data_IF_031124650276
#
_entry.id   IF_031124650276
#
_cell.length_a   1.000
_cell.length_b   1.000
_cell.length_c   1.000
_cell.angle_alpha   90.00
_cell.angle_beta   90.00
_cell.angle_gamma   90.00
#
_symmetry.space_group_name_H-M   'P 1'
#
loop_
_entity.id
_entity.type
_entity.pdbx_description
1 polymer ?
#
# COMPACT_ATOMS: atom_id res chain seq x y z
N UNK A 1 -35.95 -28.70 4.71
CA UNK A 1 -34.69 -28.86 5.52
C UNK A 1 -33.08 -28.74 5.05
N UNK A 2 -32.45 -27.59 5.35
CA UNK A 2 -31.17 -27.38 5.19
C UNK A 2 -30.37 -28.31 3.99
N UNK A 3 -28.94 -27.61 3.55
CA UNK A 3 -28.30 -27.18 3.40
C UNK A 3 -27.61 -26.21 2.59
N UNK A 4 -27.07 -24.67 2.68
CA UNK A 4 -26.38 -24.06 2.56
C UNK A 4 -25.27 -24.30 2.14
N UNK A 5 -24.56 -24.19 1.19
CA UNK A 5 -23.13 -24.51 0.76
C UNK A 5 -22.44 -23.03 0.61
N UNK A 6 -21.76 -22.65 1.69
CA UNK A 6 -21.19 -21.23 1.74
C UNK A 6 -19.86 -21.89 0.76
N UNK A 7 -20.24 -20.82 -0.20
CA UNK A 7 -19.01 -20.84 -1.41
C UNK A 7 -18.10 -20.06 -0.95
N UNK A 8 -17.19 -20.91 0.13
CA UNK A 8 -15.51 -19.75 0.20
C UNK A 8 -15.03 -18.74 -1.03
N UNK A 9 -15.42 -17.58 0.03
CA UNK A 9 -14.39 -16.96 -1.50
C UNK A 9 -13.42 -17.69 -2.23
N UNK A 10 -12.86 -18.05 -3.36
CA UNK A 10 -11.80 -18.17 -4.17
C UNK A 10 -11.21 -16.29 -4.03
N UNK A 11 -10.09 -16.32 -2.82
CA UNK A 11 -9.14 -15.48 -3.01
C UNK A 11 -8.25 -16.04 -4.30
N UNK A 12 -8.52 -15.06 -5.43
CA UNK A 12 -8.18 -15.34 -7.06
C UNK A 12 -6.41 -14.79 -6.38
N UNK A 13 -5.02 -14.67 -5.68
CA UNK A 13 -3.82 -14.29 -5.86
C UNK A 13 -3.96 -14.33 -7.41
N UNK A 14 -4.26 -12.78 -8.17
CA UNK A 14 -4.01 -12.77 -9.05
C UNK A 14 -2.55 -12.55 -9.80
N UNK A 15 -2.79 -13.64 -10.76
CA UNK A 15 -1.16 -13.52 -11.20
C UNK A 15 -0.45 -12.29 -11.87
N UNK A 16 -1.27 -11.05 -11.87
CA UNK A 16 -0.48 -9.44 -11.79
C UNK A 16 -1.17 -8.73 -11.40
N UNK A 17 -0.12 -8.32 -11.24
CA UNK A 17 0.11 -6.74 -10.22
C UNK A 17 -0.37 -5.76 -10.59
N UNK A 18 -1.25 -4.75 -10.11
CA UNK A 18 -1.94 -3.34 -10.82
C UNK A 18 -2.03 -2.37 -9.99
N UNK A 19 -1.17 -1.14 -10.02
CA UNK A 19 -1.59 -0.30 -8.62
C UNK A 19 -1.53 1.16 -10.11
N UNK A 20 -2.66 1.69 -9.51
CA UNK A 20 -3.33 3.09 -10.03
C UNK A 20 -2.75 4.75 -9.03
N UNK A 21 -2.08 5.40 -9.48
CA UNK A 21 -2.11 6.65 -8.70
C UNK A 21 -2.60 7.38 -8.98
N UNK A 22 -3.65 8.14 -7.87
CA UNK A 22 -4.44 9.46 -7.95
C UNK A 22 -4.13 10.54 -6.76
N UNK A 23 -4.09 11.68 -7.62
CA UNK A 23 -3.89 13.05 -6.84
C UNK A 23 -4.82 13.23 -5.55
N UNK A 24 -4.35 14.14 -4.69
CA UNK A 24 -5.04 14.48 -3.95
C UNK A 24 -5.17 16.42 -4.02
N UNK A 25 -6.28 16.60 -3.11
CA UNK A 25 -6.02 18.18 -2.86
C UNK A 25 -4.46 18.81 -2.48
N UNK A 26 -3.48 18.06 -1.81
CA UNK A 26 -2.44 17.86 -1.18
C UNK A 26 -1.02 17.25 -2.43
N UNK A 27 -0.40 18.60 -2.61
CA UNK A 27 0.96 18.51 -3.89
C UNK A 27 1.39 16.91 -2.86
N UNK A 28 1.63 16.88 -1.77
CA UNK A 28 2.77 16.13 -1.06
C UNK A 28 2.13 15.25 -1.12
N UNK A 29 0.58 14.47 -1.39
CA UNK A 29 0.14 13.66 -0.78
C UNK A 29 -0.34 13.07 -2.29
N UNK A 30 -0.13 11.32 -2.29
CA UNK A 30 -1.31 10.98 -3.22
C UNK A 30 -1.69 9.70 -2.68
N UNK A 31 -2.49 8.87 -3.37
CA UNK A 31 -3.14 7.76 -2.94
C UNK A 31 -2.87 6.07 -4.62
N UNK A 32 -2.25 5.53 -3.29
CA UNK A 32 -1.94 4.49 -4.75
C UNK A 32 -2.89 3.29 -4.36
N UNK A 33 -3.92 2.92 -5.41
CA UNK A 33 -4.99 1.92 -5.11
C UNK A 33 -4.68 0.46 -6.28
N UNK A 34 -4.65 -0.38 -5.23
CA UNK A 34 -4.15 -2.08 -5.54
C UNK A 34 -4.97 -2.75 -6.15
N UNK A 35 -4.54 -3.95 -6.93
CA UNK A 35 -5.69 -5.13 -6.79
C UNK A 35 -5.40 -6.12 -5.61
N UNK A 36 -4.46 -5.68 -4.84
CA UNK A 36 -4.37 -6.69 -3.78
C UNK A 36 -4.35 -6.08 -2.58
N UNK A 37 -5.25 -6.54 -1.47
CA UNK A 37 -5.46 -6.75 -0.11
C UNK A 37 -3.90 -6.07 0.74
N UNK A 38 -3.71 -4.84 1.46
CA UNK A 38 -2.80 -4.38 1.99
C UNK A 38 -2.71 -4.24 3.14
N UNK A 39 -4.08 -4.31 3.76
CA UNK A 39 -4.51 -4.62 4.97
C UNK A 39 -5.45 -5.51 5.61
N UNK A 40 -5.40 -6.07 6.74
CA UNK A 40 -6.04 -7.24 6.94
C UNK A 40 -7.63 -6.98 7.53
N UNK A 41 -7.85 -5.72 7.84
CA UNK A 41 -9.18 -5.41 8.76
C UNK A 41 -9.03 -4.23 9.57
N UNK A 42 -7.83 -3.22 9.49
CA UNK A 42 -8.22 -1.47 9.58
C UNK A 42 -7.27 -0.66 9.19
N UNK A 43 -7.93 0.61 9.44
CA UNK A 43 -6.54 1.44 8.71
C UNK A 43 -5.54 1.64 9.67
N UNK A 44 -4.44 1.70 9.50
CA UNK A 44 -3.11 1.78 9.48
C UNK A 44 -2.69 2.74 9.07
N UNK A 45 -1.74 4.11 10.47
CA UNK A 45 -1.46 5.32 10.44
C UNK A 45 -0.27 5.33 10.77
N UNK A 46 0.93 5.26 10.07
CA UNK A 46 2.47 5.90 10.44
C UNK A 46 3.15 7.12 9.91
N UNK A 47 3.46 8.23 11.27
CA UNK A 47 3.48 9.43 10.83
C UNK A 47 4.95 9.66 10.80
N UNK A 48 5.87 8.20 10.71
CA UNK A 48 7.23 8.01 10.51
C UNK A 48 7.53 7.11 10.05
N UNK A 49 8.98 7.22 9.56
CA UNK A 49 9.55 5.78 9.16
C UNK A 49 9.87 5.10 10.79
N UNK A 50 9.88 5.46 12.04
CA UNK A 50 10.46 5.14 13.20
C UNK A 50 8.95 4.28 13.34
N UNK A 51 7.98 4.79 13.46
CA UNK A 51 6.69 4.00 13.69
C UNK A 51 5.96 3.13 12.81
N UNK A 52 6.53 2.99 11.56
CA UNK A 52 6.85 2.10 10.38
C UNK A 52 7.29 0.67 10.51
N UNK A 53 8.09 1.20 11.21
CA UNK A 53 9.90 0.05 11.19
C UNK A 53 8.66 -1.16 12.09
N UNK A 54 7.62 -0.59 13.02
CA UNK A 54 6.98 -1.20 14.39
C UNK A 54 5.94 -1.27 13.52
N UNK A 55 5.33 -1.46 12.79
CA UNK A 55 4.25 -1.86 11.60
C UNK A 55 3.87 -3.02 11.15
N UNK A 56 2.64 -2.89 10.22
CA UNK A 56 2.65 -4.27 9.11
C UNK A 56 3.94 -4.72 8.18
N UNK A 57 4.07 -5.43 7.61
CA UNK A 57 5.40 -6.03 7.31
C UNK A 57 5.11 -5.20 5.40
N UNK A 58 3.97 -4.83 5.01
CA UNK A 58 4.04 -3.35 4.04
C UNK A 58 4.49 -2.54 4.27
N UNK A 59 4.24 -1.89 6.18
CA UNK A 59 4.55 -0.77 6.36
C UNK A 59 6.49 -0.66 6.31
N UNK A 60 7.05 -1.68 7.23
CA UNK A 60 8.15 -1.99 7.44
C UNK A 60 9.24 -2.45 5.72
N UNK A 61 8.21 -2.94 4.44
CA UNK A 61 9.04 -2.93 3.54
C UNK A 61 9.09 -1.75 2.62
N UNK A 62 7.96 -0.54 2.77
CA UNK A 62 7.72 0.60 2.11
C UNK A 62 9.12 1.26 2.58
N UNK A 63 8.89 1.56 4.28
CA UNK A 63 9.78 2.63 4.78
C UNK A 63 11.37 2.24 4.42
N UNK A 64 11.46 0.90 4.57
CA UNK A 64 12.87 0.25 4.11
C UNK A 64 13.66 0.28 3.17
N UNK A 65 12.65 -0.06 1.83
CA UNK A 65 12.55 0.04 0.19
C UNK A 65 12.60 1.31 -0.37
N UNK A 66 11.77 2.28 0.39
CA UNK A 66 11.54 3.63 -0.76
C UNK A 66 11.74 4.50 0.11
N UNK A 67 13.17 5.56 -0.21
CA UNK A 67 13.58 6.17 0.31
C UNK A 67 12.46 7.76 -0.39
N UNK A 68 12.40 8.10 0.51
CA UNK A 68 11.56 9.86 0.27
C UNK A 68 10.08 9.65 1.16
N UNK A 69 9.77 8.59 1.50
CA UNK A 69 8.47 8.59 1.78
C UNK A 69 8.53 9.41 3.52
N UNK A 70 7.45 10.03 3.38
CA UNK A 70 7.51 10.94 5.12
C UNK A 70 6.82 10.04 6.05
N UNK A 71 5.41 9.92 5.51
CA UNK A 71 3.82 8.97 6.50
C UNK A 71 3.51 8.06 5.54
N UNK A 72 2.54 7.22 6.09
CA UNK A 72 2.14 6.01 5.34
C UNK A 72 0.51 6.31 6.50
N UNK A 73 -0.33 5.86 5.26
CA UNK A 73 -1.63 5.28 5.68
C UNK A 73 -1.96 4.13 4.98
N UNK A 74 -1.82 3.06 5.12
CA UNK A 74 -2.67 2.12 4.98
C UNK A 74 -3.94 1.12 4.88
N UNK A 75 -4.95 0.93 3.77
CA UNK A 75 -6.18 1.05 4.23
C UNK A 75 -6.85 0.13 2.98
N UNK A 76 -7.35 -0.93 3.13
CA UNK A 76 -7.93 -1.81 2.46
C UNK A 76 -7.03 -2.33 1.32
N UNK A 77 -7.18 -1.79 0.12
CA UNK A 77 -6.36 -2.02 -1.12
C UNK A 77 -5.69 -0.51 -1.26
N UNK A 78 -5.63 0.30 -1.06
CA UNK A 78 -5.52 1.64 -0.55
C UNK A 78 -4.23 1.68 0.13
N UNK A 79 -3.33 2.69 -0.44
CA UNK A 79 -1.96 2.91 -0.05
C UNK A 79 -2.09 4.52 -0.05
N UNK A 80 -1.92 5.70 1.17
CA UNK A 80 -1.89 7.03 1.01
C UNK A 80 -0.51 7.57 1.37
N UNK A 81 0.34 7.84 0.57
CA UNK A 81 2.07 8.41 0.97
C UNK A 81 1.81 9.90 0.86
N UNK A 82 2.31 10.45 1.95
CA UNK A 82 3.14 11.70 2.45
C UNK A 82 4.24 10.98 1.33
N UNK A 83 5.15 12.42 0.74
CA UNK A 83 6.05 12.26 0.53
C UNK A 83 7.18 13.26 1.15
N UNK A 84 8.75 13.28 1.18
CA UNK A 84 9.15 14.11 1.72
C UNK A 84 9.90 15.27 0.78
N UNK A 85 9.78 16.63 1.50
CA UNK A 85 9.21 17.90 0.01
C UNK A 85 10.42 17.87 -0.93
N UNK A 86 11.37 16.92 -0.54
CA UNK A 86 12.20 17.48 -1.47
C UNK A 86 12.53 16.20 -3.06
N UNK A 87 11.33 15.25 -3.16
CA UNK A 87 11.67 14.29 -3.33
C UNK A 87 10.87 14.08 -4.43
N UNK A 88 10.78 13.98 -5.53
CA UNK A 88 9.91 13.51 -6.92
C UNK A 88 9.29 12.57 -7.05
N UNK A 89 7.55 12.70 -7.20
CA UNK A 89 6.41 11.65 -7.16
C UNK A 89 7.04 10.95 -8.40
N UNK A 90 7.98 11.09 -9.59
CA UNK A 90 8.08 9.60 -10.75
C UNK A 90 8.92 8.69 -10.19
N UNK A 91 10.06 9.35 -9.45
CA UNK A 91 11.09 8.29 -8.98
C UNK A 91 10.22 7.26 -7.58
N UNK A 92 9.44 8.33 -6.96
CA UNK A 92 8.61 7.58 -5.84
C UNK A 92 7.73 6.55 -6.37
N UNK A 93 6.97 6.62 -7.06
CA UNK A 93 5.44 6.17 -7.36
C UNK A 93 6.58 4.79 -8.13
N UNK A 94 7.66 4.98 -9.05
CA UNK A 94 8.27 3.95 -9.60
C UNK A 94 8.92 2.66 -8.08
N UNK A 95 9.70 3.13 -7.21
CA UNK A 95 9.97 2.31 -6.81
C UNK A 95 9.18 1.73 -5.53
N UNK A 96 7.79 2.45 -4.89
CA UNK A 96 6.76 1.91 -4.36
C UNK A 96 5.98 0.74 -4.97
N UNK A 97 5.87 1.31 -6.50
CA UNK A 97 5.40 0.00 -7.75
C UNK A 97 6.15 -0.88 -7.85
N UNK A 98 7.41 -1.05 -7.83
CA UNK A 98 8.39 -1.99 -7.71
C UNK A 98 8.22 -2.99 -6.33
N UNK A 99 8.19 -2.07 -5.14
CA UNK A 99 8.45 -2.80 -3.74
C UNK A 99 6.79 -3.52 -3.36
N UNK A 100 5.82 -3.19 -3.74
CA UNK A 100 4.25 -3.80 -3.90
C UNK A 100 4.41 -5.04 -4.93
N UNK A 101 5.29 -4.42 -5.74
CA UNK A 101 5.07 -5.78 -6.82
C UNK A 101 5.77 -7.05 -6.48
N UNK A 102 7.24 -6.82 -5.87
CA UNK A 102 8.14 -7.69 -5.32
C UNK A 102 7.55 -8.36 -3.80
N UNK A 103 6.71 -7.58 -2.94
CA UNK A 103 6.16 -8.18 -1.99
C UNK A 103 4.83 -9.22 -2.38
N UNK A 104 4.43 -8.97 -3.29
CA UNK A 104 2.94 -9.79 -3.67
C UNK A 104 3.49 -10.83 -5.05
N UNK A 105 4.70 -10.92 -5.50
CA UNK A 105 4.93 -11.96 -6.48
C UNK A 105 6.37 -12.56 -6.20
#
# INVERSE_FOLDING_TARGET
>A
MFAEFHAGEIVTLSEYFTLEVEPTDNPDIREFITNQRLSDGGEEHYADAASGEMGSPIAQVLFHAVDGIHSLTIDDDTLIVRRQPDVLWEALIDDIRDCLRDFFL
#
